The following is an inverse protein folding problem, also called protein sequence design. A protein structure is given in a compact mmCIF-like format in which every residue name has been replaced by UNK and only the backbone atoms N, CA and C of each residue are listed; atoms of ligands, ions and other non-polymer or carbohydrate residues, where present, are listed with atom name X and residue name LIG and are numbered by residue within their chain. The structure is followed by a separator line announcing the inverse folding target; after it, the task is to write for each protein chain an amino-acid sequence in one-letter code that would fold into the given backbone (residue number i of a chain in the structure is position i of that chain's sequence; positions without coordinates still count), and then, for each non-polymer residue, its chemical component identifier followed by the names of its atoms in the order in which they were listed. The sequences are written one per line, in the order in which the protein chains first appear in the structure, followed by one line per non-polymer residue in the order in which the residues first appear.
data_IF_587855049209
#
_entry.id   IF_587855049209
#
_cell.length_a   1.000
_cell.length_b   1.000
_cell.length_c   1.000
_cell.angle_alpha   90.00
_cell.angle_beta   90.00
_cell.angle_gamma   90.00
#
_symmetry.space_group_name_H-M   'P 1'
#
loop_
_entity.id
_entity.type
_entity.pdbx_description
1 polymer ?
#
# COMPACT_ATOMS: atom_id res chain seq x y z
N UNK A 1 -4.38 5.02 -5.75
CA UNK A 1 -4.62 3.64 -5.01
C UNK A 1 -4.37 2.70 -5.98
N UNK A 2 -5.04 2.69 -6.77
CA UNK A 2 -5.76 1.77 -7.99
C UNK A 2 -5.02 1.16 -8.82
N UNK A 3 -3.44 2.14 -8.87
CA UNK A 3 -2.36 1.44 -9.63
C UNK A 3 -1.51 0.14 -9.11
N UNK A 4 -1.41 0.07 -7.57
CA UNK A 4 -0.23 -0.86 -6.61
C UNK A 4 -1.39 -1.95 -7.40
N UNK A 5 -2.64 -1.60 -6.87
CA UNK A 5 -3.58 -3.31 -7.02
C UNK A 5 -3.51 -3.80 -8.80
N UNK A 6 -4.03 -2.98 -9.58
CA UNK A 6 -3.75 -3.52 -11.08
C UNK A 6 -1.91 -4.09 -11.12
N UNK A 7 -1.05 -3.38 -10.89
CA UNK A 7 0.25 -3.94 -10.86
C UNK A 7 0.56 -5.11 -10.49
N UNK A 8 -0.13 -5.24 -8.94
CA UNK A 8 -0.19 -6.29 -8.52
C UNK A 8 -0.34 -8.02 -9.01
N UNK A 9 -2.04 -7.73 -9.77
CA UNK A 9 -2.99 -8.28 -10.47
C UNK A 9 -2.47 -8.82 -11.78
N UNK A 10 -1.37 -8.01 -12.44
CA UNK A 10 -0.33 -8.52 -13.47
C UNK A 10 0.47 -9.27 -13.07
N UNK A 11 0.97 -9.18 -11.89
CA UNK A 11 2.48 -9.71 -11.58
C UNK A 11 1.69 -11.16 -11.45
N UNK A 12 0.71 -11.48 -10.81
CA UNK A 12 0.41 -12.99 -10.24
C UNK A 12 -0.65 -13.42 -11.50
N UNK A 13 -0.75 -12.56 -12.50
CA UNK A 13 -1.65 -13.29 -13.67
C UNK A 13 -3.56 -13.40 -13.69
N UNK A 14 -3.76 -12.47 -12.13
CA UNK A 14 -5.29 -11.96 -11.99
C UNK A 14 -5.90 -11.03 -11.64
N UNK A 15 -6.89 -10.47 -11.78
CA UNK A 15 -7.90 -9.69 -11.97
C UNK A 15 -8.16 -9.07 -10.21
N UNK A 16 -7.12 -8.27 -9.65
CA UNK A 16 -7.98 -8.01 -8.32
C UNK A 16 -8.49 -7.19 -8.30
N UNK A 17 -10.07 -6.57 -7.79
CA UNK A 17 -10.54 -5.85 -7.62
C UNK A 17 -10.64 -5.21 -6.05
N UNK A 18 -10.38 -3.85 -6.45
CA UNK A 18 -10.18 -3.50 -5.17
C UNK A 18 -11.90 -2.57 -4.68
N UNK A 19 -12.33 -2.91 -3.28
CA UNK A 19 -13.57 -2.53 -2.69
C UNK A 19 -12.93 -1.12 -1.87
N UNK A 20 -13.11 -0.11 -1.85
CA UNK A 20 -13.39 1.13 -0.59
C UNK A 20 -13.93 1.12 0.32
N UNK A 21 -13.30 0.83 1.62
CA UNK A 21 -14.22 0.52 2.68
C UNK A 21 -14.71 2.00 2.99
N UNK A 22 -16.28 2.34 3.63
CA UNK A 22 -16.26 3.32 4.44
C UNK A 22 -15.24 3.38 5.93
N UNK A 23 -14.69 4.62 6.51
CA UNK A 23 -14.52 5.14 7.72
C UNK A 23 -14.69 4.09 8.42
N UNK A 24 -16.09 4.07 8.33
CA UNK A 24 -16.51 3.67 9.91
C UNK A 24 -16.33 1.91 9.92
N UNK A 25 -16.87 1.31 8.27
CA UNK A 25 -15.89 -0.09 7.93
C UNK A 25 -14.40 -0.37 8.36
N UNK A 26 -14.01 0.96 7.83
CA UNK A 26 -12.48 0.52 8.54
C UNK A 26 -12.04 0.70 9.66
N UNK A 27 -12.74 1.42 10.59
CA UNK A 27 -12.58 1.42 11.76
C UNK A 27 -13.25 0.03 12.68
N UNK A 28 -14.15 -0.50 12.27
CA UNK A 28 -14.46 -1.51 12.73
C UNK A 28 -13.61 -2.81 12.30
N UNK A 29 -12.96 -2.55 11.27
CA UNK A 29 -12.44 -3.88 10.56
C UNK A 29 -11.01 -3.65 11.23
N UNK A 30 -10.57 -2.46 12.00
CA UNK A 30 -9.01 -2.75 12.68
C UNK A 30 -9.40 -2.64 14.06
N UNK A 31 -10.77 -2.35 15.05
CA UNK A 31 -10.76 -3.22 16.01
C UNK A 31 -10.53 -4.16 16.10
N UNK A 32 -11.39 -5.35 15.33
CA UNK A 32 -11.81 -6.60 15.48
C UNK A 32 -10.35 -7.45 14.82
N UNK A 33 -9.28 -6.46 14.29
CA UNK A 33 -8.12 -6.81 14.74
C UNK A 33 -7.06 -6.34 15.75
N UNK A 34 -7.81 -6.18 16.77
CA UNK A 34 -7.09 -5.81 18.13
C UNK A 34 -6.30 -4.28 17.95
N UNK A 35 -6.30 -3.60 16.93
CA UNK A 35 -5.92 -2.70 16.79
C UNK A 35 -6.39 -1.22 18.13
N UNK A 36 -5.76 -0.76 18.59
CA UNK A 36 -5.86 0.28 20.22
C UNK A 36 -6.56 1.97 19.18
N UNK A 37 -7.53 2.32 19.56
CA UNK A 37 -8.40 3.30 19.10
C UNK A 37 -7.06 4.23 18.80
N UNK A 38 -5.94 4.76 20.04
CA UNK A 38 -5.16 6.00 18.94
C UNK A 38 -4.53 5.41 17.57
N UNK A 39 -4.31 4.14 17.44
CA UNK A 39 -3.35 3.64 16.38
C UNK A 39 -4.73 3.81 15.15
N UNK A 40 -6.15 3.20 15.67
CA UNK A 40 -6.80 3.71 14.70
C UNK A 40 -7.27 4.85 13.98
N UNK A 41 -7.52 6.17 15.21
CA UNK A 41 -7.30 7.36 14.66
C UNK A 41 -6.63 7.99 13.76
N UNK A 42 -4.91 7.48 14.34
CA UNK A 42 -4.09 8.16 13.44
C UNK A 42 -3.76 7.55 11.99
N UNK A 43 -4.41 6.50 12.03
CA UNK A 43 -4.15 5.54 10.68
C UNK A 43 -5.13 5.96 9.46
N UNK A 44 -6.83 5.92 10.15
CA UNK A 44 -7.76 6.95 9.21
C UNK A 44 -7.52 8.36 8.94
N UNK A 45 -6.86 9.16 10.42
CA UNK A 45 -6.64 10.43 10.10
C UNK A 45 -5.20 10.76 8.63
N UNK A 46 -4.59 9.73 8.94
CA UNK A 46 -3.24 9.93 7.96
C UNK A 46 -3.37 9.11 6.52
N UNK A 47 -4.32 8.67 6.23
CA UNK A 47 -4.86 8.17 5.03
C UNK A 47 -6.10 9.63 4.15
N UNK A 48 -6.97 9.90 5.19
CA UNK A 48 -7.74 10.78 4.71
C UNK A 48 -7.28 11.99 4.42
N UNK A 49 -6.21 12.51 5.29
CA UNK A 49 -5.32 13.93 4.82
C UNK A 49 -3.63 13.53 5.04
N UNK A 50 -2.90 13.41 3.47
CA UNK A 50 -1.53 12.70 4.18
C UNK A 50 -0.92 13.88 3.71
N UNK A 51 0.19 13.57 4.39
CA UNK A 51 1.19 14.99 4.53
C UNK A 51 1.79 15.25 3.11
N UNK A 52 2.35 16.04 2.23
CA UNK A 52 2.79 16.36 0.86
C UNK A 52 3.68 15.28 0.71
N UNK A 53 4.31 15.31 1.50
CA UNK A 53 5.96 14.21 1.83
C UNK A 53 5.37 12.83 1.05
N UNK A 54 4.26 12.51 1.30
CA UNK A 54 3.83 11.04 1.88
C UNK A 54 3.60 10.41 -0.11
N UNK A 55 3.34 11.33 -0.90
CA UNK A 55 3.15 11.44 -2.58
C UNK A 55 4.01 11.86 -3.42
N UNK A 56 4.93 12.76 -2.94
CA UNK A 56 5.87 13.51 -3.30
C UNK A 56 7.18 12.39 -3.68
N UNK A 57 7.62 12.27 -4.62
CA UNK A 57 8.67 11.56 -5.40
C UNK A 57 9.99 11.88 -5.17
N UNK A 58 10.92 11.94 -4.67
CA UNK A 58 12.57 12.41 -4.71
C UNK A 58 13.29 11.70 -4.62
N UNK A 59 14.50 12.00 -5.49
CA UNK A 59 15.54 11.42 -6.02
C UNK A 59 17.01 10.81 -4.78
N UNK A 60 16.55 11.10 -3.17
CA UNK A 60 17.44 10.34 -2.34
C UNK A 60 17.64 8.80 -2.36
N UNK A 61 16.90 7.64 -2.85
CA UNK A 61 17.65 7.09 -2.93
C UNK A 61 18.74 6.55 -3.87
N UNK A 62 18.84 7.47 -5.20
CA UNK A 62 19.81 7.57 -5.84
C UNK A 62 20.50 8.13 -5.66
N UNK A 63 20.84 9.44 -4.99
CA UNK A 63 21.82 10.36 -4.69
C UNK A 63 22.73 9.56 -3.00
N UNK A 64 22.16 8.60 -3.14
CA UNK A 64 22.51 8.28 -1.38
C UNK A 64 23.49 6.84 -2.08
N UNK A 65 22.64 5.95 -2.88
CA UNK A 65 23.23 4.48 -3.35
C UNK A 65 24.04 4.56 -4.88
N UNK A 66 24.02 5.20 -5.54
CA UNK A 66 23.98 5.48 -6.66
C UNK A 66 23.32 4.65 -7.80
N UNK A 67 21.91 4.56 -7.63
CA UNK A 67 21.10 3.34 -7.87
C UNK A 67 19.80 3.56 -8.05
N UNK A 68 18.87 4.03 -9.43
CA UNK A 68 17.73 4.14 -9.20
C UNK A 68 16.79 3.34 -8.30
N UNK A 69 15.99 3.63 -7.57
CA UNK A 69 14.83 3.68 -6.25
C UNK A 69 14.47 2.28 -7.07
N UNK A 70 14.15 1.28 -6.53
CA UNK A 70 13.14 0.38 -7.10
C UNK A 70 11.59 0.74 -8.00
N UNK A 71 10.77 0.12 -8.24
CA UNK A 71 9.54 0.76 -8.94
C UNK A 71 8.53 -0.28 -8.05
N UNK A 72 7.53 -0.38 -7.77
CA UNK A 72 6.40 -0.64 -7.26
C UNK A 72 6.24 -2.05 -8.45
N UNK A 73 6.22 -2.07 -9.32
CA UNK A 73 6.40 -3.24 -9.87
C UNK A 73 7.54 -4.12 -10.28
N UNK A 74 8.68 -3.45 -9.86
CA UNK A 74 10.14 -4.65 -9.55
C UNK A 74 9.67 -5.65 -8.38
N UNK A 75 9.24 -4.61 -7.41
CA UNK A 75 9.22 -5.72 -5.85
C UNK A 75 7.89 -6.28 -6.47
N UNK A 76 6.30 -6.49 -6.84
CA UNK A 76 5.40 -6.46 -7.08
C UNK A 76 5.68 -8.18 -7.99
N UNK A 77 6.74 -7.93 -8.69
CA UNK A 77 7.53 -9.21 -9.75
C UNK A 77 8.34 -10.40 -9.02
N UNK A 78 8.89 -9.94 -8.07
CA UNK A 78 10.31 -10.47 -7.21
C UNK A 78 9.00 -11.02 -6.04
N UNK A 79 8.15 -10.79 -5.18
CA UNK A 79 7.35 -10.77 -4.45
C UNK A 79 5.84 -12.28 -4.92
N UNK A 80 5.77 -12.13 -5.72
CA UNK A 80 4.61 -12.84 -6.32
C UNK A 80 4.25 -14.35 -5.83
N UNK A 81 5.32 -15.18 -5.18
CA UNK A 81 5.25 -16.53 -4.19
C UNK A 81 3.99 -16.51 -3.25
N UNK A 82 3.84 -14.83 -2.13
CA UNK A 82 3.45 -14.79 -1.32
C UNK A 82 1.99 -14.20 -1.26
N UNK A 83 1.70 -13.68 -2.56
CA UNK A 83 0.38 -13.44 -3.36
C UNK A 83 -0.21 -14.85 -4.46
N UNK A 84 -0.03 -15.50 -4.01
CA UNK A 84 -0.41 -16.89 -4.74
C UNK A 84 -0.50 -17.69 -4.02
N UNK A 85 -2.07 -18.63 -3.55
CA UNK A 85 -2.22 -19.60 -2.76
C UNK A 85 -1.22 -20.87 -2.88
N UNK A 86 -0.63 -21.65 -2.56
CA UNK A 86 -0.38 -22.96 -3.11
C UNK A 86 -1.70 -23.86 -3.80
#
# INVERSE_FOLDING_TARGET
MFDKVRILGEAIGRDIQFFELTEDQARERMREQGAPEDAIDFVLGWYANPPKSAYTVVPTVEQVTGRPARTFAQWASEHVPYFKKP
#
